data_IF_200496728952
#
_entry.id   IF_200496728952
#
_cell.length_a   1.000
_cell.length_b   1.000
_cell.length_c   1.000
_cell.angle_alpha   90.00
_cell.angle_beta   90.00
_cell.angle_gamma   90.00
#
_symmetry.space_group_name_H-M   'P 1'
#
loop_
_entity.id
_entity.type
_entity.pdbx_description
1 polymer ?
#
# COMPACT_ATOMS: atom_id res chain seq x y z
N UNK A 1 -11.10 15.70 -7.05
CA UNK A 1 -10.47 14.73 -6.01
C UNK A 1 -11.63 14.42 -4.64
N UNK A 2 -12.87 15.03 -4.60
CA UNK A 2 -13.57 14.56 -3.55
C UNK A 2 -14.19 12.98 -3.52
N UNK A 3 -14.57 12.30 -4.40
CA UNK A 3 -15.66 10.86 -4.68
C UNK A 3 -14.76 10.02 -4.53
N UNK A 4 -13.56 9.86 -4.41
CA UNK A 4 -12.45 8.67 -4.24
C UNK A 4 -12.00 8.67 -2.60
N UNK A 5 -11.72 9.85 -2.03
CA UNK A 5 -12.09 10.09 -0.48
C UNK A 5 -13.29 9.57 0.16
N UNK A 6 -14.60 9.84 -0.01
CA UNK A 6 -15.27 9.44 0.26
C UNK A 6 -15.76 7.96 -0.23
N UNK A 7 -15.21 7.53 -0.94
CA UNK A 7 -15.35 6.15 -0.97
C UNK A 7 -14.55 5.23 -0.02
N UNK A 8 -13.77 5.82 -0.01
CA UNK A 8 -12.42 5.26 1.13
C UNK A 8 -12.59 5.29 2.16
N UNK A 9 -13.53 6.19 2.25
CA UNK A 9 -14.14 6.92 3.66
C UNK A 9 -15.05 5.76 4.44
N UNK A 10 -16.16 5.45 3.41
CA UNK A 10 -17.66 4.53 3.53
C UNK A 10 -16.59 3.21 3.48
N UNK A 11 -15.79 2.54 2.72
CA UNK A 11 -15.21 1.31 2.39
C UNK A 11 -14.67 1.18 4.32
N UNK A 12 -13.43 1.89 4.61
CA UNK A 12 -12.97 2.50 5.87
C UNK A 12 -14.11 1.69 6.92
N UNK A 13 -15.43 3.03 6.86
CA UNK A 13 -16.29 2.81 7.85
C UNK A 13 -17.09 1.32 7.68
N UNK A 14 -17.03 0.64 6.63
CA UNK A 14 -17.84 -0.88 6.59
C UNK A 14 -16.66 -2.09 6.95
N UNK A 15 -15.71 -1.96 6.36
CA UNK A 15 -14.31 -2.54 7.27
C UNK A 15 -14.60 -2.78 9.22
N UNK A 16 -14.62 -1.46 9.51
CA UNK A 16 -15.02 -0.94 10.70
C UNK A 16 -15.81 -1.54 11.39
N UNK A 17 -16.95 -1.69 10.97
CA UNK A 17 -18.14 -1.84 11.43
C UNK A 17 -18.10 -3.30 11.37
N UNK A 18 -17.72 -4.00 10.65
CA UNK A 18 -17.43 -5.80 10.26
C UNK A 18 -16.85 -6.05 10.85
N UNK A 19 -15.82 -5.41 11.19
CA UNK A 19 -14.89 -6.20 12.43
C UNK A 19 -14.97 -5.84 13.44
N UNK A 20 -16.03 -4.91 13.84
CA UNK A 20 -16.73 -4.41 15.38
C UNK A 20 -17.83 -5.72 15.62
N UNK A 21 -18.42 -5.77 14.33
CA UNK A 21 -19.62 -6.71 14.44
C UNK A 21 -19.06 -8.14 15.06
N UNK A 22 -18.09 -9.24 13.92
CA UNK A 22 -17.14 -9.89 14.35
C UNK A 22 -16.48 -10.48 15.97
N UNK A 23 -15.98 -8.98 16.05
CA UNK A 23 -15.56 -9.32 17.74
C UNK A 23 -16.79 -9.10 18.53
N UNK A 24 -17.85 -8.26 18.36
CA UNK A 24 -19.30 -8.33 19.51
C UNK A 24 -19.37 -9.65 19.25
N UNK A 25 -19.55 -10.65 18.27
CA UNK A 25 -20.01 -12.00 18.07
C UNK A 25 -19.31 -12.94 18.50
N UNK A 26 -18.11 -12.75 18.31
CA UNK A 26 -16.92 -13.39 19.38
C UNK A 26 -16.87 -13.34 20.76
N UNK A 27 -17.52 -12.21 21.17
CA UNK A 27 -17.78 -12.29 22.57
C UNK A 27 -18.88 -12.39 23.24
N UNK A 28 -20.24 -12.38 22.44
CA UNK A 28 -21.24 -13.66 22.51
C UNK A 28 -21.32 -15.04 22.49
N UNK A 29 -20.26 -15.11 21.65
CA UNK A 29 -20.19 -16.92 21.76
C UNK A 29 -19.14 -17.08 22.74
N UNK A 30 -18.37 -16.34 23.38
CA UNK A 30 -17.46 -16.97 24.51
C UNK A 30 -18.24 -16.95 25.80
N UNK A 31 -18.57 -16.39 25.78
CA UNK A 31 -19.89 -15.73 26.49
C UNK A 31 -21.00 -17.06 27.15
N UNK A 32 -21.78 -17.51 25.61
CA UNK A 32 -22.63 -19.04 25.97
C UNK A 32 -21.73 -20.00 26.10
N UNK A 33 -20.55 -20.19 25.44
CA UNK A 33 -19.85 -21.30 25.55
C UNK A 33 -19.62 -21.54 27.51
N UNK A 34 -19.46 -20.12 28.05
CA UNK A 34 -19.04 -20.20 29.68
C UNK A 34 -20.24 -20.61 30.15
N UNK A 35 -21.78 -19.88 29.90
CA UNK A 35 -22.87 -20.21 30.54
C UNK A 35 -23.01 -21.54 30.45
N UNK A 36 -22.87 -22.40 29.27
CA UNK A 36 -23.22 -23.53 29.19
C UNK A 36 -22.36 -24.25 29.76
N UNK A 37 -21.28 -24.20 29.84
CA UNK A 37 -20.17 -24.56 30.80
C UNK A 37 -20.45 -24.40 32.30
N UNK A 38 -20.97 -23.57 32.85
CA UNK A 38 -21.42 -23.16 34.58
C UNK A 38 -22.58 -24.03 34.29
N UNK A 39 -23.26 -24.39 33.54
CA UNK A 39 -24.80 -24.99 33.47
C UNK A 39 -24.79 -26.54 33.72
N UNK A 40 -23.68 -27.33 32.97
CA UNK A 40 -22.91 -28.32 33.27
C UNK A 40 -22.25 -29.08 34.69
N UNK A 41 -21.43 -27.93 35.29
CA UNK A 41 -20.72 -27.86 36.25
C UNK A 41 -22.04 -27.94 37.33
N UNK A 42 -23.03 -27.37 37.67
CA UNK A 42 -24.08 -27.66 38.41
C UNK A 42 -25.02 -28.89 38.37
N UNK A 43 -25.24 -29.50 36.87
CA UNK A 43 -25.75 -30.28 36.82
C UNK A 43 -24.83 -31.47 37.03
N UNK A 44 -23.61 -31.49 36.72
CA UNK A 44 -22.46 -32.96 37.24
C UNK A 44 -22.59 -32.43 38.91
N UNK A 45 -23.36 -31.87 39.51
CA UNK A 45 -23.27 -31.75 41.05
C UNK A 45 -24.66 -32.51 41.28
N UNK A 46 -25.42 -32.39 40.85
CA UNK A 46 -27.15 -32.74 40.75
C UNK A 46 -27.61 -31.46 41.11
N UNK A 47 -27.14 -30.20 40.93
CA UNK A 47 -28.15 -28.96 41.78
C UNK A 47 -28.77 -28.54 40.40
N UNK A 48 -29.60 -29.03 40.02
CA UNK A 48 -30.39 -28.88 39.41
C UNK A 48 -31.31 -27.08 39.09
N UNK A 49 -31.65 -26.67 40.22
CA UNK A 49 -31.82 -25.64 40.75
C UNK A 49 -31.17 -24.42 40.00
N UNK A 50 -30.21 -24.67 40.22
CA UNK A 50 -29.07 -23.62 40.40
C UNK A 50 -28.87 -23.87 38.56
N UNK A 51 -28.63 -24.93 37.87
CA UNK A 51 -28.59 -25.09 36.70
C UNK A 51 -29.86 -24.82 35.85
N UNK A 52 -30.67 -24.95 35.97
CA UNK A 52 -32.17 -23.79 35.55
C UNK A 52 -32.02 -22.72 35.39
N UNK A 53 -31.67 -22.17 36.48
CA UNK A 53 -31.49 -20.35 36.45
C UNK A 53 -30.75 -20.00 35.44
N UNK A 54 -29.47 -20.53 35.80
CA UNK A 54 -28.52 -20.29 34.64
C UNK A 54 -28.78 -20.62 32.98
N UNK A 55 -29.69 -21.24 32.79
CA UNK A 55 -30.27 -21.87 31.60
C UNK A 55 -31.06 -20.91 31.54
N UNK A 56 -32.61 -20.27 31.75
CA UNK A 56 -32.86 -19.21 31.52
C UNK A 56 -32.09 -17.80 31.39
N UNK A 57 -31.01 -17.59 32.46
CA UNK A 57 -30.34 -16.42 32.31
C UNK A 57 -29.52 -16.64 30.43
N UNK A 58 -29.43 -17.64 30.10
CA UNK A 58 -28.66 -17.94 28.51
C UNK A 58 -29.83 -17.26 27.17
N UNK A 59 -30.67 -17.51 27.67
CA UNK A 59 -32.06 -16.83 26.80
C UNK A 59 -32.34 -15.72 26.82
N UNK A 60 -32.35 -15.09 27.55
CA UNK A 60 -32.14 -13.34 28.07
C UNK A 60 -31.23 -12.64 26.78
N UNK A 61 -29.94 -13.57 26.58
CA UNK A 61 -28.88 -12.68 26.31
C UNK A 61 -29.01 -12.83 24.54
N UNK A 62 -29.71 -13.86 24.17
CA UNK A 62 -30.11 -13.84 22.36
C UNK A 62 -30.71 -12.86 22.07
N UNK A 63 -30.16 -12.35 21.05
CA UNK A 63 -30.74 -11.17 20.43
C UNK A 63 -31.79 -11.28 19.73
N UNK A 64 -31.55 -12.43 18.79
CA UNK A 64 -32.80 -12.97 18.45
C UNK A 64 -33.56 -13.93 18.89
N UNK A 65 -34.86 -13.46 18.98
CA UNK A 65 -36.01 -14.58 19.41
C UNK A 65 -36.59 -15.35 18.44
N UNK A 66 -35.45 -17.04 18.92
CA UNK A 66 -36.12 -17.77 17.89
C UNK A 66 -36.99 -19.03 18.77
N UNK A 67 -37.77 -18.31 19.20
CA UNK A 67 -38.75 -19.02 20.11
C UNK A 67 -39.90 -19.67 19.09
N UNK A 68 -40.22 -18.83 18.43
CA UNK A 68 -41.58 -18.82 17.15
C UNK A 68 -40.78 -19.63 16.34
N UNK A 69 -39.67 -19.78 16.03
CA UNK A 69 -39.27 -20.75 14.96
C UNK A 69 -39.32 -22.26 15.41
N UNK A 70 -38.51 -22.25 16.86
CA UNK A 70 -38.68 -23.42 17.23
C UNK A 70 -39.44 -24.28 17.61
N UNK A 71 -41.11 -23.43 17.96
CA UNK A 71 -42.34 -23.61 18.14
C UNK A 71 -42.68 -24.49 16.77
N UNK A 72 -42.61 -23.87 15.99
CA UNK A 72 -43.07 -24.09 14.34
C UNK A 72 -42.50 -25.28 13.87
N UNK A 73 -40.91 -26.30 14.22
CA UNK A 73 -40.55 -27.00 13.77
C UNK A 73 -40.43 -27.70 15.38
N UNK A 74 -41.17 -27.86 16.26
CA UNK A 74 -41.18 -28.49 17.58
C UNK A 74 -41.32 -30.13 17.24
N UNK A 75 -41.45 -30.66 16.29
CA UNK A 75 -42.14 -31.79 15.57
C UNK A 75 -40.68 -32.72 15.03
N UNK A 76 -39.53 -31.98 14.80
CA UNK A 76 -38.09 -32.21 14.14
C UNK A 76 -37.12 -31.32 14.50
N UNK A 77 -37.02 -30.98 15.64
CA UNK A 77 -35.90 -29.95 15.41
C UNK A 77 -34.53 -30.32 14.95
N UNK A 78 -34.06 -31.37 15.33
CA UNK A 78 -32.73 -31.85 14.73
C UNK A 78 -33.02 -31.57 13.04
N UNK A 79 -33.78 -32.18 12.22
CA UNK A 79 -33.68 -32.06 11.37
C UNK A 79 -33.76 -30.44 10.68
N UNK A 80 -34.30 -29.76 11.29
CA UNK A 80 -34.27 -28.42 11.30
C UNK A 80 -32.99 -27.59 10.70
N UNK A 81 -32.41 -28.35 12.22
CA UNK A 81 -31.16 -27.63 12.86
C UNK A 81 -29.99 -27.76 11.81
N UNK A 82 -30.31 -29.04 11.42
CA UNK A 82 -29.44 -29.95 10.01
C UNK A 82 -28.99 -29.20 9.08
N UNK A 83 -30.73 -28.63 8.77
CA UNK A 83 -30.83 -28.10 7.54
C UNK A 83 -30.71 -26.41 7.64
N UNK A 84 -30.23 -25.91 8.64
CA UNK A 84 -29.81 -24.83 9.10
C UNK A 84 -28.66 -24.70 8.85
N UNK A 85 -27.72 -25.91 9.48
CA UNK A 85 -26.28 -25.92 9.19
C UNK A 85 -25.59 -26.45 8.19
N UNK A 86 -27.05 -26.81 6.86
CA UNK A 86 -26.52 -27.51 5.31
C UNK A 86 -25.68 -26.60 4.76
N UNK A 87 -25.39 -25.84 4.73
CA UNK A 87 -24.35 -25.00 4.34
C UNK A 87 -23.30 -24.57 5.05
N UNK A 88 -23.36 -24.40 6.26
CA UNK A 88 -22.14 -23.92 7.05
C UNK A 88 -20.82 -24.16 6.49
N UNK A 89 -19.67 -23.36 6.18
CA UNK A 89 -18.57 -23.43 5.89
C UNK A 89 -17.89 -23.36 6.96
N UNK A 90 -16.81 -24.72 6.69
CA UNK A 90 -15.46 -24.90 7.49
C UNK A 90 -14.77 -23.90 7.60
N UNK A 91 -13.93 -23.46 8.65
CA UNK A 91 -13.01 -22.31 8.79
C UNK A 91 -11.60 -22.62 7.89
N UNK A 92 -11.67 -23.61 7.03
CA UNK A 92 -10.48 -23.25 5.74
C UNK A 92 -11.46 -22.66 4.55
N UNK A 93 -12.64 -23.52 4.81
CA UNK A 93 -13.57 -23.16 2.90
C UNK A 93 -13.39 -21.23 3.40
N UNK A 94 -14.01 -20.49 4.33
CA UNK A 94 -14.45 -19.46 4.80
C UNK A 94 -12.91 -18.57 4.51
N UNK A 95 -11.86 -19.06 4.90
CA UNK A 95 -10.58 -18.40 4.69
C UNK A 95 -10.33 -18.43 3.12
N UNK A 96 -10.63 -20.05 2.36
CA UNK A 96 -10.75 -19.51 0.99
C UNK A 96 -11.93 -18.45 0.28
N UNK A 97 -12.77 -18.52 0.53
CA UNK A 97 -14.07 -17.72 -0.33
C UNK A 97 -13.43 -16.17 0.65
N UNK A 98 -12.72 -15.85 1.66
CA UNK A 98 -12.50 -14.51 1.79
C UNK A 98 -11.25 -14.35 0.79
N UNK A 99 -10.07 -15.42 0.91
CA UNK A 99 -8.98 -14.95 -0.35
C UNK A 99 -9.47 -14.91 -1.20
N UNK A 100 -10.67 -15.32 -1.71
CA UNK A 100 -11.06 -15.58 -3.64
C UNK A 100 -12.03 -14.49 -3.86
N UNK A 101 -12.65 -14.02 -2.47
CA UNK A 101 -13.68 -12.71 -3.14
C UNK A 101 -12.49 -11.62 -3.09
N UNK A 102 -11.32 -11.24 -2.24
CA UNK A 102 -10.46 -10.20 -2.07
C UNK A 102 -9.01 -10.26 -2.59
N UNK A 103 -9.27 -10.80 -3.85
CA UNK A 103 -7.82 -10.75 -5.00
C UNK A 103 -7.31 -9.46 -4.89
N UNK A 104 -7.43 -8.26 -5.02
CA UNK A 104 -6.69 -7.08 -4.70
C UNK A 104 -5.87 -6.67 -3.19
N UNK A 105 -6.61 -7.54 -1.74
CA UNK A 105 -5.99 -7.37 -0.89
C UNK A 105 -4.94 -8.43 -1.12
N UNK A 106 -4.87 -10.09 -1.18
CA UNK A 106 -3.69 -10.55 -1.62
C UNK A 106 -2.71 -9.90 -2.53
N UNK A 107 -3.00 -9.43 -3.80
CA UNK A 107 -1.99 -8.49 -4.73
C UNK A 107 -1.33 -7.57 -4.07
N UNK A 108 -2.47 -6.68 -3.36
CA UNK A 108 -1.78 -5.79 -2.26
C UNK A 108 -0.54 -6.37 -1.46
N UNK A 109 -1.04 -7.36 -0.89
CA UNK A 109 0.17 -7.65 0.53
C UNK A 109 1.49 -8.86 -0.45
N UNK A 110 1.32 -8.74 -1.04
CA UNK A 110 2.06 -9.50 -1.83
C UNK A 110 2.81 -8.40 -2.21
N UNK A 111 2.19 -7.36 -3.22
CA UNK A 111 3.34 -5.89 -3.69
C UNK A 111 3.91 -5.42 -2.06
N UNK A 112 3.28 -5.18 -1.26
CA UNK A 112 3.94 -4.68 -0.04
C UNK A 112 5.18 -5.59 -0.30
N UNK A 113 4.91 -6.35 0.49
CA UNK A 113 6.26 -7.35 0.18
C UNK A 113 7.55 -7.16 0.04
N UNK A 114 6.61 -7.44 -1.44
CA UNK A 114 7.78 -7.10 -2.54
C UNK A 114 8.69 -5.43 -2.32
N UNK A 115 7.66 -4.51 -2.15
CA UNK A 115 8.29 -3.10 -2.56
C UNK A 115 9.08 -3.39 -0.54
N UNK A 116 9.21 -3.96 0.33
CA UNK A 116 9.90 -3.95 1.68
C UNK A 116 11.35 -4.34 1.45
N UNK A 117 10.98 -5.18 0.89
CA UNK A 117 12.46 -6.50 0.39
C UNK A 117 13.60 -5.45 -0.26
N UNK A 118 12.52 -4.76 -1.58
CA UNK A 118 13.61 -3.64 -2.87
C UNK A 118 14.07 -2.55 -1.97
N UNK A 119 13.27 -2.30 -0.81
CA UNK A 119 13.31 -0.79 -0.03
C UNK A 119 14.74 -1.13 0.91
N UNK A 120 14.56 -2.63 1.69
CA UNK A 120 15.80 -2.81 2.37
C UNK A 120 17.60 -2.69 1.61
N UNK A 121 17.15 -3.15 0.22
CA UNK A 121 18.25 -3.06 -0.33
C UNK A 121 18.85 -1.44 -0.35
N UNK A 122 18.08 -0.72 -0.48
CA UNK A 122 18.75 0.40 -0.68
C UNK A 122 18.77 1.64 0.79
N UNK A 123 18.04 0.53 2.06
CA UNK A 123 19.00 1.19 3.38
C UNK A 123 20.27 0.86 3.84
N UNK A 124 21.03 0.37 2.75
CA UNK A 124 22.42 0.14 2.82
C UNK A 124 23.37 1.21 1.91
N UNK A 125 22.62 1.88 1.03
CA UNK A 125 23.19 2.68 0.11
C UNK A 125 23.34 4.31 0.72
N UNK A 126 25.05 4.61 0.07
CA UNK A 126 25.22 6.60 0.13
C UNK A 126 24.74 6.83 -0.50
N UNK A 127 23.28 8.07 -0.21
CA UNK A 127 22.56 8.69 -1.22
C UNK A 127 23.38 9.95 -2.40
N UNK A 128 23.17 9.83 -3.47
CA UNK A 128 24.02 10.32 -4.50
C UNK A 128 23.77 11.52 -4.88
N UNK A 129 22.50 12.10 -4.36
CA UNK A 129 21.83 13.22 -4.05
C UNK A 129 20.62 13.32 -3.54
N UNK A 130 20.29 14.73 -2.93
CA UNK A 130 19.38 14.95 -1.73
C UNK A 130 18.53 16.20 -2.66
N UNK A 131 17.01 15.96 -2.40
CA UNK A 131 15.91 16.86 -3.04
C UNK A 131 15.10 17.36 -1.58
N UNK A 132 13.85 18.37 -2.05
CA UNK A 132 13.47 19.11 -1.02
C UNK A 132 11.83 19.11 -1.18
N UNK A 133 11.04 18.78 -0.98
CA UNK A 133 10.16 18.62 -1.57
C UNK A 133 9.29 20.19 -1.08
N UNK A 134 8.71 20.64 -2.01
CA UNK A 134 8.13 22.20 -2.15
C UNK A 134 6.64 21.95 -1.52
N UNK A 135 5.61 21.58 -2.18
CA UNK A 135 4.96 21.02 -1.78
C UNK A 135 4.05 20.97 -3.24
N UNK A 136 2.91 20.79 -3.81
CA UNK A 136 2.08 21.09 -4.80
C UNK A 136 3.16 19.83 -5.96
N UNK A 137 3.75 19.06 -5.67
CA UNK A 137 4.23 17.78 -6.60
C UNK A 137 5.11 18.42 -6.82
N UNK A 138 6.20 19.42 -6.58
CA UNK A 138 7.61 19.88 -6.88
C UNK A 138 8.20 19.64 -6.11
N UNK A 139 9.43 19.04 -6.42
CA UNK A 139 11.06 19.12 -6.27
C UNK A 139 11.63 19.79 -6.15
N UNK A 140 12.72 19.92 -5.28
CA UNK A 140 13.99 20.91 -5.90
C UNK A 140 14.91 19.71 -5.31
N UNK A 141 16.29 20.05 -6.32
CA UNK A 141 17.24 19.16 -6.28
C UNK A 141 18.24 20.39 -5.36
N UNK A 142 18.63 19.86 -4.01
CA UNK A 142 19.28 20.19 -3.17
C UNK A 142 20.99 19.53 -2.96
N UNK A 143 21.18 18.91 -3.92
CA UNK A 143 22.33 18.21 -3.36
C UNK A 143 23.59 19.22 -4.03
N UNK A 144 23.69 20.49 -4.60
CA UNK A 144 24.33 21.51 -4.63
C UNK A 144 24.31 22.40 -3.86
N UNK A 145 23.69 21.85 -2.26
CA UNK A 145 23.63 23.06 -1.24
C UNK A 145 23.88 22.10 0.40
N UNK A 146 24.83 21.52 -0.17
CA UNK A 146 25.06 20.26 1.18
C UNK A 146 25.05 20.83 2.79
N UNK A 147 25.16 21.72 3.03
CA UNK A 147 25.29 22.63 4.53
C UNK A 147 24.07 23.32 4.55
N UNK A 148 23.23 23.24 3.61
CA UNK A 148 21.58 23.50 3.88
C UNK A 148 21.18 22.20 4.39
N UNK A 149 21.44 20.99 3.29
CA UNK A 149 20.64 19.67 3.98
C UNK A 149 21.09 19.47 5.27
N UNK A 150 22.90 19.65 5.47
CA UNK A 150 22.85 19.01 6.75
C UNK A 150 22.09 19.91 8.42
N UNK A 151 21.98 21.10 7.65
CA UNK A 151 21.16 21.91 8.42
C UNK A 151 19.70 21.37 8.97
N UNK A 152 19.10 21.41 7.88
CA UNK A 152 17.34 20.75 7.29
C UNK A 152 17.68 19.43 7.96
N UNK A 153 18.67 18.95 8.01
CA UNK A 153 18.70 17.32 8.78
C UNK A 153 18.27 17.51 10.11
N UNK A 154 19.63 17.75 10.74
CA UNK A 154 19.51 18.02 12.26
C UNK A 154 18.40 18.78 12.55
N UNK A 155 17.52 20.02 11.96
CA UNK A 155 16.48 20.28 11.88
C UNK A 155 15.03 19.59 12.40
N UNK A 156 15.13 18.36 11.49
CA UNK A 156 14.09 17.02 11.30
C UNK A 156 14.43 16.66 12.23
N UNK A 157 15.85 16.26 12.56
CA UNK A 157 15.81 14.93 13.82
C UNK A 157 15.48 15.73 15.12
N UNK A 158 15.04 17.01 14.97
CA UNK A 158 15.25 17.47 16.23
C UNK A 158 13.37 17.84 16.73
N UNK A 159 12.71 17.96 15.25
CA UNK A 159 11.32 18.70 15.20
C UNK A 159 10.74 17.88 14.01
N UNK A 160 10.46 16.84 14.57
CA UNK A 160 9.82 15.43 13.69
C UNK A 160 8.63 15.91 13.07
N UNK A 161 8.03 16.44 14.12
CA UNK A 161 6.29 17.38 13.64
C UNK A 161 6.05 18.63 12.60
N UNK A 162 7.07 18.97 12.35
CA UNK A 162 7.17 20.07 11.53
C UNK A 162 8.62 19.54 10.23
N UNK A 163 9.02 18.65 10.50
CA UNK A 163 10.43 18.15 9.58
C UNK A 163 9.76 19.02 7.66
N UNK A 164 10.28 19.12 7.76
CA UNK A 164 10.80 19.44 5.73
C UNK A 164 11.25 18.01 5.34
N UNK A 165 10.76 18.00 4.16
CA UNK A 165 10.24 16.91 3.05
C UNK A 165 11.62 16.07 2.39
N UNK A 166 12.86 16.08 3.15
CA UNK A 166 14.43 16.60 2.40
C UNK A 166 14.59 14.94 2.75
N UNK A 167 14.29 14.15 1.22
CA UNK A 167 14.47 12.91 1.15
C UNK A 167 16.39 12.66 0.30
N UNK A 168 16.78 11.45 1.12
CA UNK A 168 17.60 10.68 -0.26
C UNK A 168 17.62 10.51 -1.36
N UNK A 169 18.35 10.70 -2.62
CA UNK A 169 18.25 10.20 -3.90
C UNK A 169 18.86 9.13 -3.96
N UNK A 170 18.38 8.10 -4.02
CA UNK A 170 19.37 7.09 -4.05
C UNK A 170 19.88 6.49 -5.60
N UNK A 171 21.05 6.03 -6.38
CA UNK A 171 21.03 5.43 -7.51
C UNK A 171 20.87 4.35 -7.78
N UNK A 172 19.71 4.33 -8.56
CA UNK A 172 18.92 2.93 -9.00
C UNK A 172 20.22 1.83 -9.25
N UNK A 173 20.13 0.63 -8.50
CA UNK A 173 21.13 -0.48 -8.66
C UNK A 173 20.74 -1.10 -10.12
N UNK A 174 20.43 -0.35 -10.89
CA UNK A 174 20.17 -1.00 -11.98
C UNK A 174 21.93 -0.54 -12.98
N UNK A 175 22.31 -1.58 -12.63
CA UNK A 175 23.67 -2.18 -14.09
C UNK A 175 22.98 -2.47 -15.15
N UNK A 176 21.79 -1.98 -15.59
CA UNK A 176 22.04 -2.56 -16.98
C UNK A 176 22.76 -1.71 -17.59
N UNK A 177 23.63 -2.38 -18.27
CA UNK A 177 24.82 -1.50 -19.41
C UNK A 177 23.94 -0.57 -19.95
N UNK A 178 24.11 0.79 -20.14
CA UNK A 178 23.42 1.65 -20.21
C UNK A 178 24.01 2.13 -22.14
N UNK A 179 23.15 1.40 -22.83
CA UNK A 179 23.59 1.67 -24.27
C UNK A 179 23.48 2.92 -24.82
N UNK A 180 24.59 3.81 -25.03
CA UNK A 180 24.48 4.76 -25.43
C UNK A 180 23.79 5.25 -26.64
N UNK A 181 22.48 5.46 -27.04
CA UNK A 181 22.13 5.88 -28.75
C UNK A 181 22.92 6.93 -29.25
N UNK A 182 23.32 7.89 -28.50
CA UNK A 182 24.18 8.83 -28.99
C UNK A 182 24.67 9.93 -27.79
N UNK A 183 25.56 10.66 -28.35
CA UNK A 183 26.10 12.18 -27.05
C UNK A 183 25.20 13.08 -27.65
N UNK A 184 24.67 13.91 -26.53
CA UNK A 184 24.09 14.87 -26.93
C UNK A 184 24.70 15.97 -26.23
N UNK A 185 25.52 17.28 -26.66
CA UNK A 185 25.98 18.85 -26.24
C UNK A 185 24.62 19.39 -25.66
N UNK A 186 24.03 19.57 -24.76
CA UNK A 186 23.46 20.13 -23.90
C UNK A 186 23.38 21.69 -24.21
N UNK A 187 21.98 22.30 -24.58
CA UNK A 187 21.86 23.46 -24.73
C UNK A 187 20.91 24.51 -23.61
N UNK A 188 19.97 23.52 -24.05
CA UNK A 188 18.85 24.27 -22.53
C UNK A 188 18.14 22.48 -22.37
N UNK A 189 17.60 22.45 -21.08
CA UNK A 189 16.32 21.40 -20.59
C UNK A 189 15.12 22.61 -19.69
N UNK A 190 14.43 22.30 -20.38
CA UNK A 190 13.16 22.79 -20.35
C UNK A 190 11.87 22.12 -19.82
N UNK A 191 11.26 22.89 -18.72
CA UNK A 191 9.92 22.02 -18.89
C UNK A 191 8.57 22.74 -19.41
N UNK A 192 7.82 22.08 -19.86
CA UNK A 192 6.64 22.17 -20.95
C UNK A 192 5.27 22.18 -19.66
N UNK A 193 3.96 22.99 -20.21
CA UNK A 193 2.94 23.13 -19.24
C UNK A 193 2.15 21.86 -18.49
N UNK A 194 2.70 20.99 -19.19
CA UNK A 194 2.00 19.47 -18.37
C UNK A 194 2.81 18.72 -17.46
N UNK A 195 3.95 19.39 -16.71
CA UNK A 195 4.99 18.78 -16.13
C UNK A 195 6.03 17.52 -17.04
N UNK A 196 6.38 18.34 -18.43
CA UNK A 196 6.99 17.14 -19.23
C UNK A 196 8.14 18.20 -19.28
N UNK A 197 9.58 17.61 -19.12
CA UNK A 197 10.79 18.36 -19.50
C UNK A 197 11.40 17.64 -20.98
N UNK A 198 11.72 18.55 -21.30
CA UNK A 198 12.63 18.33 -22.91
C UNK A 198 13.58 18.91 -22.86
N UNK A 199 14.81 18.27 -23.43
CA UNK A 199 16.35 18.90 -23.89
C UNK A 199 16.64 19.11 -25.06
N UNK A 200 17.11 20.68 -25.22
CA UNK A 200 17.48 20.50 -26.80
C UNK A 200 19.05 20.56 -26.64
N UNK A 201 19.74 20.23 -27.78
CA UNK A 201 21.14 20.44 -27.73
C UNK A 201 21.84 19.54 -29.34
N UNK A 202 22.93 19.81 -29.32
CA UNK A 202 23.47 19.05 -30.40
C UNK A 202 23.26 17.39 -30.49
N UNK A 203 23.27 16.67 -31.16
CA UNK A 203 23.77 15.41 -31.26
C UNK A 203 25.12 15.00 -31.78
N UNK A 204 25.28 13.72 -31.55
CA UNK A 204 26.52 13.42 -32.06
C UNK A 204 26.84 12.15 -31.58
N UNK A 205 27.26 10.84 -32.70
CA UNK A 205 27.45 9.59 -32.47
C UNK A 205 26.53 9.04 -32.02
N UNK A 206 25.66 9.07 -33.25
CA UNK A 206 24.26 8.48 -33.33
C UNK A 206 24.26 7.09 -33.63
N UNK A 207 24.42 5.88 -32.89
CA UNK A 207 24.31 4.83 -33.08
C UNK A 207 23.47 4.37 -34.32
N UNK A 208 22.14 4.63 -34.49
CA UNK A 208 21.10 4.53 -34.90
C UNK A 208 21.35 5.60 -36.49
N UNK A 209 22.08 6.12 -36.70
CA UNK A 209 22.49 6.82 -37.64
C UNK A 209 21.30 7.77 -38.12
N UNK A 210 20.34 8.35 -37.01
CA UNK A 210 19.00 8.91 -37.54
C UNK A 210 19.57 10.39 -38.05
N UNK A 211 20.49 11.03 -37.16
CA UNK A 211 20.93 12.52 -37.23
C UNK A 211 22.79 12.38 -37.71
N UNK A 212 23.15 13.76 -38.12
CA UNK A 212 24.24 13.78 -38.21
C UNK A 212 25.19 14.53 -37.46
N UNK A 213 25.99 14.48 -37.46
CA UNK A 213 26.96 15.31 -35.88
C UNK A 213 27.22 16.60 -35.93
N UNK A 214 26.91 17.31 -34.73
CA UNK A 214 26.60 18.44 -34.92
C UNK A 214 24.81 19.00 -35.10
N UNK A 215 23.92 18.24 -35.46
CA UNK A 215 22.52 18.78 -35.86
C UNK A 215 21.89 18.73 -34.35
N UNK A 216 21.04 20.03 -34.29
CA UNK A 216 20.56 20.53 -33.17
C UNK A 216 19.11 19.96 -33.05
N UNK A 217 19.24 19.34 -32.30
CA UNK A 217 17.35 18.54 -32.07
C UNK A 217 16.58 18.86 -31.03
N UNK A 218 15.84 18.44 -30.92
CA UNK A 218 14.58 18.56 -29.64
C UNK A 218 14.05 16.98 -29.09
N UNK A 219 14.52 16.98 -27.94
CA UNK A 219 14.28 15.62 -27.33
C UNK A 219 12.94 14.93 -27.09
N UNK A 220 12.36 13.66 -27.66
CA UNK A 220 10.99 13.74 -26.31
C UNK A 220 11.14 13.65 -25.03
N UNK A 221 9.96 13.55 -24.07
CA UNK A 221 10.36 14.21 -23.02
C UNK A 221 11.33 13.19 -22.24
N UNK A 222 11.84 14.10 -21.46
CA UNK A 222 12.83 13.19 -20.65
C UNK A 222 12.36 12.62 -19.09
N UNK A 223 12.81 11.29 -19.06
CA UNK A 223 12.54 10.19 -17.89
C UNK A 223 13.31 10.20 -16.67
N UNK A 224 14.87 10.99 -17.07
CA UNK A 224 15.46 11.75 -15.62
C UNK A 224 15.74 12.85 -15.49
N UNK A 225 14.80 13.42 -15.71
CA UNK A 225 14.42 15.55 -15.65
C UNK A 225 15.55 16.04 -14.50
N UNK A 226 15.52 15.00 -13.01
CA UNK A 226 16.10 15.28 -12.01
C UNK A 226 17.39 15.15 -11.65
N UNK A 227 18.01 14.03 -12.61
CA UNK A 227 19.04 13.72 -12.21
C UNK A 227 20.16 13.09 -13.46
N UNK A 228 19.24 13.62 -14.69
CA UNK A 228 20.04 13.80 -15.77
C UNK A 228 21.87 14.82 -15.20
N UNK A 229 22.21 15.60 -14.80
CA UNK A 229 23.32 16.10 -14.59
C UNK A 229 23.84 14.72 -13.55
N UNK A 230 23.45 14.30 -12.88
CA UNK A 230 24.37 13.89 -12.10
C UNK A 230 24.45 12.20 -12.08
N UNK A 231 24.01 11.75 -13.34
CA UNK A 231 23.97 10.36 -13.96
C UNK A 231 24.54 10.46 -15.58
N UNK A 232 25.37 12.02 -15.64
CA UNK A 232 25.82 12.13 -17.13
C UNK A 232 25.24 12.22 -18.39
N UNK A 233 23.75 11.77 -18.17
CA UNK A 233 23.52 10.62 -19.34
C UNK A 233 21.76 11.51 -19.55
N UNK A 234 20.73 11.21 -20.62
CA UNK A 234 19.95 12.02 -20.90
C UNK A 234 18.51 11.12 -20.97
N UNK A 235 17.88 10.01 -20.63
CA UNK A 235 16.87 9.25 -20.69
C UNK A 235 15.55 9.51 -21.11
N UNK A 236 15.58 9.18 -22.99
CA UNK A 236 13.86 9.41 -22.74
C UNK A 236 13.39 8.24 -23.29
N UNK A 237 12.05 8.06 -23.86
CA UNK A 237 11.09 6.93 -24.18
C UNK A 237 12.06 6.19 -25.24
N UNK A 238 12.70 6.88 -26.06
CA UNK A 238 13.40 6.34 -27.28
C UNK A 238 14.68 6.36 -27.70
N UNK A 239 15.64 6.95 -26.23
CA UNK A 239 16.76 7.36 -26.74
C UNK A 239 17.75 7.17 -25.42
N UNK A 240 19.08 7.34 -24.98
CA UNK A 240 19.82 7.47 -24.06
C UNK A 240 20.83 8.08 -24.46
N UNK A 241 20.78 9.41 -24.20
CA UNK A 241 22.20 10.42 -24.51
C UNK A 241 23.00 10.52 -23.71
N UNK A 242 24.41 10.32 -23.87
CA UNK A 242 25.44 10.77 -23.40
C UNK A 242 25.63 12.63 -23.11
N UNK A 243 25.74 12.91 -21.94
CA UNK A 243 26.08 14.23 -21.93
C UNK A 243 27.17 14.31 -22.38
N UNK A 244 27.85 15.56 -23.74
CA UNK A 244 28.94 15.45 -24.00
C UNK A 244 29.04 16.99 -23.29
N UNK A 245 30.60 17.16 -22.91
CA UNK A 245 30.63 19.01 -22.21
C UNK A 245 31.28 19.34 -23.79
N UNK A 246 31.25 20.53 -24.02
CA UNK A 246 31.48 21.33 -24.97
C UNK A 246 33.12 21.61 -24.74
N UNK A 247 34.56 21.33 -25.31
CA UNK A 247 35.95 21.56 -24.98
C UNK A 247 36.23 22.48 -25.62
#
# INVERSE_FOLDING_TARGET
MNNNAIEFEKEINKLQFKAANEVAASWITEKQLLTISIIRHFLEKGDNEAALSWTDGILDYLEEDFSSEIENNEHDLDSWLDKRLENEVSTSEALEIICSEMPTVEAFKKSWVDMREKLAEYGNMQPVAWARDKGMGSSMDVTTLPERVAEWREFNESHPEIADDIFPLYRHLSKESLEFTAEIELTACIELEDDKTVAFGKIFNDSKKRFNDGVEIKTSPVINPYTYITDGYIKTQNSVYKIRHST
#
